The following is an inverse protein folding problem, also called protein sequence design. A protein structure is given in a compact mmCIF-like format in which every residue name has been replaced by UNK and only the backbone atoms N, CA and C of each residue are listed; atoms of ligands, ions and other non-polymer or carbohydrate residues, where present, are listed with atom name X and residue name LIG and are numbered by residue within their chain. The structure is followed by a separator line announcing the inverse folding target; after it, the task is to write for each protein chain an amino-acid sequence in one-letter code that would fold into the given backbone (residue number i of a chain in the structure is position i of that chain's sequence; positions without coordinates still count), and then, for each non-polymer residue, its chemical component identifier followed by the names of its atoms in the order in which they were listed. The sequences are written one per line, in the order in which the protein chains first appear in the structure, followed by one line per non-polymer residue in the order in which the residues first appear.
data_IF_306153261512
#
_entry.id   IF_306153261512
#
_cell.length_a   1.000
_cell.length_b   1.000
_cell.length_c   1.000
_cell.angle_alpha   90.00
_cell.angle_beta   90.00
_cell.angle_gamma   90.00
#
_symmetry.space_group_name_H-M   'P 1'
#
loop_
_entity.id
_entity.type
_entity.pdbx_description
1 polymer ?
#
# COMPACT_ATOMS: atom_id res chain seq x y z
N UNK A 1 -2.23 38.51 0.92
CA UNK A 1 -2.12 37.14 0.79
C UNK A 1 -1.64 36.84 2.27
N UNK A 2 -2.26 36.15 2.87
CA UNK A 2 -1.68 35.50 4.02
C UNK A 2 -1.19 34.39 4.19
N UNK A 3 -0.04 34.22 3.76
CA UNK A 3 1.06 32.67 4.23
C UNK A 3 0.37 31.69 5.73
N UNK A 4 -0.59 30.60 5.21
CA UNK A 4 -0.87 29.75 5.78
C UNK A 4 0.09 29.11 6.47
N UNK A 5 1.24 29.41 6.95
CA UNK A 5 2.13 28.73 7.23
C UNK A 5 1.33 27.41 8.85
N UNK A 6 0.56 27.86 9.04
CA UNK A 6 0.04 27.17 10.67
C UNK A 6 0.05 25.77 10.21
N UNK A 7 -0.21 25.50 9.20
CA UNK A 7 -0.69 24.00 9.05
C UNK A 7 0.15 22.54 8.55
N UNK A 8 1.16 23.35 8.23
CA UNK A 8 2.01 21.90 7.54
C UNK A 8 2.05 21.51 8.42
N UNK A 9 2.57 20.21 8.08
CA UNK A 9 3.48 18.89 8.39
C UNK A 9 4.71 18.86 8.61
N UNK A 10 5.05 18.65 10.05
CA UNK A 10 6.78 19.51 10.12
C UNK A 10 7.14 17.58 9.78
N UNK A 11 8.83 17.58 10.11
CA UNK A 11 9.49 16.11 9.96
C UNK A 11 9.41 15.78 11.18
N UNK A 12 9.20 16.60 12.63
CA UNK A 12 9.53 15.95 13.80
C UNK A 12 8.39 15.33 13.87
N UNK A 13 7.07 15.80 13.44
CA UNK A 13 5.55 15.12 13.86
C UNK A 13 5.39 14.46 13.20
N UNK A 14 6.03 13.40 12.50
CA UNK A 14 6.24 12.30 11.68
C UNK A 14 6.56 11.22 12.73
N UNK A 15 6.10 11.06 14.09
CA UNK A 15 6.85 9.80 14.92
C UNK A 15 6.05 8.61 14.57
N UNK A 16 6.74 7.72 14.47
CA UNK A 16 6.28 6.56 13.83
C UNK A 16 5.88 5.41 14.92
N UNK A 17 4.54 4.68 14.47
CA UNK A 17 3.76 3.95 15.61
C UNK A 17 4.14 2.32 15.09
N UNK A 18 3.97 1.31 16.45
CA UNK A 18 4.11 0.09 16.01
C UNK A 18 2.92 -0.14 14.99
N UNK A 19 2.85 -1.34 14.07
CA UNK A 19 2.33 -1.65 13.10
C UNK A 19 2.53 -1.27 12.08
N UNK A 20 1.59 -0.86 11.15
CA UNK A 20 1.87 -1.32 9.79
C UNK A 20 1.18 -2.27 9.24
N UNK A 21 0.87 -2.86 7.94
CA UNK A 21 0.53 -3.33 6.63
C UNK A 21 0.80 -3.34 5.61
N UNK A 22 0.67 -4.63 5.06
CA UNK A 22 1.05 -4.70 3.45
C UNK A 22 -0.13 -5.41 2.98
N UNK A 23 -0.72 -5.46 1.81
CA UNK A 23 -1.40 -6.23 1.28
C UNK A 23 -1.29 -6.49 -0.57
N UNK A 24 -1.94 -7.13 -1.38
CA UNK A 24 -2.14 -7.20 -2.91
C UNK A 24 -3.29 -7.16 -3.65
N UNK A 25 -3.97 -6.52 -4.36
CA UNK A 25 -4.68 -6.16 -4.76
C UNK A 25 -4.89 -7.01 -6.56
N UNK A 26 -5.26 -8.21 -6.85
CA UNK A 26 -5.75 -8.04 -8.26
C UNK A 26 -6.89 -7.55 -8.29
N UNK A 27 -7.19 -6.51 -9.54
CA UNK A 27 -8.29 -5.33 -9.94
C UNK A 27 -7.68 -5.64 -11.31
N UNK A 28 -9.30 -5.60 -12.49
CA UNK A 28 -9.12 -5.14 -13.63
C UNK A 28 -10.21 -3.90 -13.89
N UNK A 29 -10.30 -3.00 -14.41
CA UNK A 29 -11.33 -2.34 -15.47
C UNK A 29 -11.36 -2.57 -17.05
N UNK A 30 -12.59 -3.71 -17.40
CA UNK A 30 -12.47 -3.47 -18.69
C UNK A 30 -13.19 -2.64 -19.20
N UNK A 31 -13.85 -1.12 -17.96
CA UNK A 31 -14.40 -0.16 -19.08
C UNK A 31 -13.59 0.70 -19.22
N UNK A 32 -12.23 1.13 -18.70
CA UNK A 32 -10.73 1.58 -19.41
C UNK A 32 -10.02 0.76 -19.89
N UNK A 33 -10.52 -0.50 -20.41
CA UNK A 33 -9.41 -1.22 -20.96
C UNK A 33 -7.88 -2.24 -20.07
N UNK A 34 -8.33 -1.94 -18.76
CA UNK A 34 -7.40 -2.23 -17.69
C UNK A 34 -7.43 -4.03 -17.78
N UNK A 35 -6.86 -4.53 -18.31
CA UNK A 35 -6.41 -6.09 -17.73
C UNK A 35 -5.81 -6.32 -16.76
N UNK A 36 -7.03 -7.53 -15.74
CA UNK A 36 -6.55 -8.42 -14.47
C UNK A 36 -5.16 -7.93 -14.29
N UNK A 37 -4.20 -7.65 -13.32
CA UNK A 37 -2.88 -7.13 -12.69
C UNK A 37 -3.25 -7.24 -11.13
N UNK A 38 -2.08 -7.92 -10.75
CA UNK A 38 -1.85 -7.58 -8.96
C UNK A 38 -1.03 -6.48 -9.32
N UNK A 39 -1.49 -5.81 -7.98
CA UNK A 39 -0.25 -4.89 -7.20
C UNK A 39 -0.48 -5.25 -5.32
N UNK A 40 0.40 -4.33 -5.23
CA UNK A 40 0.86 -4.49 -3.54
C UNK A 40 0.60 -2.81 -2.89
N UNK A 41 0.20 -3.15 -1.53
CA UNK A 41 0.03 -1.64 -0.90
C UNK A 41 0.84 -2.16 0.07
N UNK A 42 1.56 -1.11 0.68
CA UNK A 42 2.20 -0.63 1.71
C UNK A 42 1.68 0.09 2.77
N UNK A 43 1.54 0.16 3.99
CA UNK A 43 0.87 1.39 4.66
C UNK A 43 1.76 1.53 5.87
N UNK A 44 2.12 2.43 6.13
CA UNK A 44 2.48 3.13 7.43
C UNK A 44 2.28 4.15 8.23
N UNK A 45 2.05 3.66 9.79
CA UNK A 45 1.44 4.66 10.61
C UNK A 45 2.28 5.20 11.39
N UNK A 46 2.02 6.72 11.73
CA UNK A 46 2.54 7.90 12.31
C UNK A 46 1.77 7.93 13.84
N UNK A 47 1.62 8.47 14.89
CA UNK A 47 1.16 9.21 15.81
C UNK A 47 0.30 9.77 15.09
N UNK A 48 -0.78 10.12 16.03
CA UNK A 48 -1.83 11.13 15.82
C UNK A 48 -1.13 12.65 15.94
N UNK A 49 -1.71 13.69 15.11
CA UNK A 49 -0.70 15.04 14.99
C UNK A 49 -2.21 15.99 15.59
N UNK A 50 -1.76 16.65 16.75
CA UNK A 50 -2.97 17.52 17.28
C UNK A 50 -3.15 18.55 16.69
N UNK A 51 -3.66 19.99 16.30
CA UNK A 51 -3.93 20.99 16.12
C UNK A 51 -5.77 21.29 16.54
N UNK A 52 -5.81 22.82 16.24
CA UNK A 52 -6.81 22.90 16.92
C UNK A 52 -8.08 22.81 16.73
N UNK A 53 -8.58 22.24 15.71
CA UNK A 53 -9.44 21.88 14.72
C UNK A 53 -9.52 20.23 15.09
N UNK A 54 -8.78 19.47 16.07
CA UNK A 54 -8.51 18.44 16.86
C UNK A 54 -7.37 17.40 16.31
N UNK A 55 -7.24 16.19 16.48
CA UNK A 55 -6.49 15.30 16.20
C UNK A 55 -6.55 14.40 14.87
N UNK A 56 -5.50 14.21 14.39
CA UNK A 56 -5.32 13.52 12.88
C UNK A 56 -4.37 12.12 13.09
N UNK A 57 -5.07 11.19 12.38
CA UNK A 57 -3.81 9.64 12.10
C UNK A 57 -2.90 10.48 10.81
N UNK A 58 -1.87 10.46 11.60
CA UNK A 58 -0.95 10.42 10.03
C UNK A 58 -0.40 9.20 9.60
N UNK A 59 -0.66 8.99 8.40
CA UNK A 59 -0.02 7.52 7.45
C UNK A 59 0.84 7.87 6.46
N UNK A 60 1.84 7.03 6.24
CA UNK A 60 2.23 6.91 4.50
C UNK A 60 1.72 5.45 4.08
N UNK A 61 0.93 6.19 3.01
CA UNK A 61 0.76 4.59 1.88
C UNK A 61 1.54 4.68 0.29
N UNK A 62 2.11 3.15 0.26
CA UNK A 62 2.55 2.76 -1.53
C UNK A 62 1.58 2.29 -1.95
N UNK A 63 0.80 2.69 -2.82
CA UNK A 63 -0.44 1.69 -3.37
C UNK A 63 0.02 1.64 -4.84
N UNK A 64 -0.64 0.73 -5.64
CA UNK A 64 -0.15 0.06 -7.06
C UNK A 64 0.79 -0.43 -7.30
N UNK A 65 1.89 -0.88 -6.35
CA UNK A 65 2.54 -1.12 -6.19
C UNK A 65 3.36 -2.53 -7.30
N UNK A 66 3.71 -2.99 -8.16
CA UNK A 66 4.15 -3.95 -9.03
C UNK A 66 5.43 -4.38 -9.02
N UNK A 67 5.80 -5.99 -8.42
CA UNK A 67 7.03 -6.41 -7.99
C UNK A 67 7.05 -7.66 -8.66
N UNK A 68 8.09 -7.12 -9.90
CA UNK A 68 8.40 -8.71 -10.26
C UNK A 68 8.83 -10.18 -9.93
N UNK A 69 8.03 -11.15 -10.42
CA UNK A 69 7.57 -12.01 -10.09
C UNK A 69 7.25 -12.29 -8.55
N UNK A 70 7.31 -11.98 -7.29
CA UNK A 70 7.20 -11.86 -6.19
C UNK A 70 5.66 -12.69 -5.78
N UNK A 71 5.53 -13.60 -5.44
CA UNK A 71 4.72 -14.43 -4.27
C UNK A 71 4.54 -13.73 -3.23
N UNK A 72 3.59 -13.54 -1.97
CA UNK A 72 3.34 -13.43 -1.18
C UNK A 72 3.98 -14.38 -0.11
N UNK A 73 4.77 -15.25 -0.35
CA UNK A 73 5.62 -15.73 0.29
C UNK A 73 7.45 -15.33 0.23
N UNK A 74 7.57 -14.75 -0.73
CA UNK A 74 9.03 -14.15 -1.52
C UNK A 74 8.97 -12.71 -1.93
N UNK A 75 8.93 -12.09 -0.62
CA UNK A 75 8.62 -10.79 -1.02
C UNK A 75 10.24 -10.29 -0.75
N UNK A 76 11.34 -10.57 0.10
CA UNK A 76 12.76 -10.20 0.66
C UNK A 76 13.27 -9.86 -0.60
N UNK A 77 14.40 -9.00 -1.00
CA UNK A 77 15.05 -8.63 -1.97
C UNK A 77 14.07 -8.11 -2.93
N UNK A 78 12.91 -7.91 -2.91
CA UNK A 78 11.75 -6.94 -3.87
C UNK A 78 12.36 -5.55 -3.55
N UNK A 79 12.14 -4.65 -4.68
CA UNK A 79 11.99 -3.82 -4.75
C UNK A 79 11.93 -2.66 -5.70
N UNK A 80 11.24 -1.48 -5.82
CA UNK A 80 10.66 -0.71 -6.40
C UNK A 80 11.26 1.09 -6.86
N UNK A 81 11.60 1.30 -7.68
CA UNK A 81 12.00 2.92 -7.80
C UNK A 81 11.04 3.52 -8.65
N UNK A 82 10.12 4.71 -8.21
CA UNK A 82 8.99 5.33 -9.29
C UNK A 82 9.82 5.68 -10.72
N UNK A 83 10.90 6.06 -10.89
CA UNK A 83 11.46 6.15 -11.75
C UNK A 83 11.79 4.91 -12.98
N UNK A 84 11.09 3.77 -12.65
CA UNK A 84 11.09 2.44 -13.11
C UNK A 84 9.40 2.01 -13.63
N UNK A 85 8.63 2.65 -12.44
CA UNK A 85 7.67 2.15 -12.99
C UNK A 85 6.54 3.47 -13.82
N UNK A 86 5.80 3.20 -14.93
CA UNK A 86 5.36 3.54 -15.59
C UNK A 86 3.44 3.89 -15.20
N UNK A 87 3.87 5.04 -14.12
CA UNK A 87 2.99 6.18 -13.57
C UNK A 87 1.62 5.67 -13.10
N UNK A 88 2.01 4.18 -12.47
CA UNK A 88 0.73 3.12 -11.92
C UNK A 88 1.27 3.21 -10.16
N UNK A 89 2.23 3.27 -9.78
CA UNK A 89 2.66 3.31 -8.06
C UNK A 89 2.24 4.94 -7.68
N UNK A 90 1.45 4.74 -6.57
CA UNK A 90 0.89 6.35 -5.85
C UNK A 90 1.64 6.17 -4.58
N UNK A 91 1.92 6.93 -4.22
CA UNK A 91 2.59 7.47 -3.24
C UNK A 91 1.79 8.31 -2.57
N UNK A 92 1.12 8.92 -1.12
CA UNK A 92 0.82 9.52 -0.18
C UNK A 92 0.54 9.48 1.35
N UNK A 93 0.76 10.87 1.48
CA UNK A 93 0.82 10.98 3.01
C UNK A 93 -0.49 11.24 3.59
N UNK A 94 -1.55 10.77 4.19
CA UNK A 94 -2.90 11.15 4.76
C UNK A 94 -2.30 11.91 6.34
N UNK A 95 -2.62 13.17 6.54
CA UNK A 95 -2.92 14.23 7.13
C UNK A 95 -3.86 15.07 6.92
N UNK A 96 -5.02 14.82 7.64
CA UNK A 96 -6.77 14.95 7.27
C UNK A 96 -7.29 14.99 5.91
N UNK A 97 -6.36 14.71 4.81
CA UNK A 97 -6.61 14.75 3.59
C UNK A 97 -5.30 13.72 2.85
N UNK A 98 -5.44 12.78 1.56
CA UNK A 98 -4.44 12.63 0.94
C UNK A 98 -3.45 13.55 0.21
N UNK A 99 -2.31 13.54 0.85
CA UNK A 99 -1.10 14.71 0.16
C UNK A 99 -0.31 13.72 -0.67
N UNK A 100 0.09 14.08 -2.25
CA UNK A 100 0.34 13.27 -2.80
C UNK A 100 1.85 13.51 -3.26
N UNK A 101 2.59 12.32 -3.43
CA UNK A 101 4.35 12.12 -3.80
C UNK A 101 4.61 11.96 -5.38
N UNK A 102 5.68 12.93 -5.92
CA UNK A 102 5.67 12.34 -7.43
C UNK A 102 6.79 11.01 -7.23
N UNK A 103 7.29 11.19 -6.22
CA UNK A 103 8.76 9.55 -6.34
C UNK A 103 8.49 8.55 -4.74
N UNK A 104 8.91 7.26 -5.17
CA UNK A 104 8.61 6.64 -4.19
C UNK A 104 10.06 5.75 -4.51
N UNK A 105 10.67 5.27 -3.56
CA UNK A 105 11.70 3.92 -3.36
C UNK A 105 11.25 3.53 -2.30
N UNK A 106 11.06 1.96 -2.46
CA UNK A 106 10.62 0.80 -1.56
C UNK A 106 11.48 -0.23 -1.71
N UNK A 107 12.08 -0.96 -0.57
CA UNK A 107 12.78 -1.95 -0.76
C UNK A 107 11.87 -2.52 0.43
N UNK A 108 11.78 -4.19 0.34
CA UNK A 108 11.38 -5.50 1.13
C UNK A 108 13.34 -6.11 1.58
N UNK A 109 13.48 -5.77 2.62
CA UNK A 109 14.83 -5.93 3.13
C UNK A 109 15.07 -7.28 3.86
N UNK A 110 13.51 -7.72 4.38
CA UNK A 110 13.66 -9.26 5.29
C UNK A 110 11.94 -9.88 5.09
N UNK A 111 11.92 -10.65 4.89
CA UNK A 111 10.41 -11.57 5.29
C UNK A 111 10.80 -12.83 6.30
N UNK A 112 9.78 -12.52 7.32
CA UNK A 112 9.68 -13.83 8.88
C UNK A 112 8.19 -13.97 8.20
N UNK A 113 8.19 -15.15 7.58
CA UNK A 113 6.55 -15.56 7.57
C UNK A 113 5.73 -14.73 6.33
N UNK A 114 4.88 -13.69 7.64
CA UNK A 114 3.71 -13.42 7.07
C UNK A 114 4.37 -11.80 7.29
N UNK A 115 5.45 -11.33 7.94
CA UNK A 115 6.00 -10.12 7.63
C UNK A 115 6.93 -9.97 7.00
N UNK A 116 6.93 -8.51 6.98
CA UNK A 116 7.91 -7.76 5.99
C UNK A 116 8.41 -6.71 6.48
N UNK A 117 10.27 -6.45 6.48
CA UNK A 117 10.45 -5.68 6.86
C UNK A 117 11.00 -4.62 5.66
N UNK A 118 10.48 -3.47 5.70
CA UNK A 118 10.53 -2.53 4.51
C UNK A 118 11.31 -1.14 4.42
N UNK A 119 12.14 -0.64 3.97
CA UNK A 119 12.11 0.74 3.91
C UNK A 119 11.51 1.34 2.82
N UNK A 120 11.34 2.87 2.84
CA UNK A 120 10.69 3.26 2.00
C UNK A 120 11.33 4.79 2.45
N UNK A 121 11.17 5.54 0.94
CA UNK A 121 11.18 6.90 0.88
C UNK A 121 10.43 7.72 -0.22
N UNK A 122 9.87 8.48 0.15
CA UNK A 122 9.02 9.31 -0.34
C UNK A 122 9.32 10.96 -0.73
N UNK A 123 9.09 11.09 -1.82
CA UNK A 123 9.62 12.58 -2.24
C UNK A 123 9.33 13.20 -3.27
N UNK A 124 9.24 14.84 -3.84
CA UNK A 124 8.56 15.52 -4.47
C UNK A 124 7.15 15.87 -3.89
N UNK A 125 6.38 16.58 -2.53
CA UNK A 125 5.54 17.06 -2.43
C UNK A 125 4.73 17.55 -3.62
N UNK A 126 3.38 17.24 -3.85
CA UNK A 126 2.90 17.67 -5.40
C UNK A 126 1.69 18.55 -4.36
N UNK A 127 1.26 18.06 -2.97
CA UNK A 127 0.39 19.04 -2.75
C UNK A 127 0.21 20.32 -1.69
N UNK A 128 2.00 20.11 -1.43
CA UNK A 128 2.22 21.43 -0.25
C UNK A 128 2.23 20.88 1.20
N UNK A 129 2.05 19.38 1.42
CA UNK A 129 2.24 19.08 3.10
C UNK A 129 3.17 19.81 3.94
N UNK A 130 4.43 20.19 3.75
CA UNK A 130 5.45 20.65 3.75
C UNK A 130 6.32 19.97 4.47
N UNK A 131 6.70 19.00 4.03
CA UNK A 131 7.61 17.98 4.60
C UNK A 131 7.87 16.87 3.51
N UNK A 132 9.23 17.15 2.85
CA UNK A 132 9.96 16.20 1.19
C UNK A 132 11.12 16.29 1.89
N UNK A 133 12.16 15.25 2.06
CA UNK A 133 11.49 14.10 1.87
C UNK A 133 10.73 13.24 2.74
N UNK A 134 10.24 12.36 2.73
CA UNK A 134 9.40 11.41 3.81
C UNK A 134 10.23 9.54 3.79
N UNK A 135 10.88 9.55 5.31
CA UNK A 135 11.45 8.19 5.26
C UNK A 135 10.36 7.38 6.07
N UNK A 136 10.53 5.70 5.82
CA UNK A 136 9.76 4.97 6.81
C UNK A 136 10.82 3.46 6.76
N UNK A 137 11.00 2.85 7.97
CA UNK A 137 11.70 1.44 8.10
C UNK A 137 10.71 0.86 9.28
N UNK A 138 9.96 -0.06 8.46
CA UNK A 138 9.05 -1.01 9.68
C UNK A 138 8.98 -2.22 9.21
N UNK A 139 8.86 -3.10 10.27
CA UNK A 139 8.26 -4.59 9.79
C UNK A 139 6.38 -4.10 9.65
N UNK A 140 6.14 -5.05 8.51
CA UNK A 140 4.45 -4.82 8.17
C UNK A 140 3.70 -6.13 7.94
N UNK A 141 2.75 -6.04 9.04
CA UNK A 141 2.29 -7.56 8.57
C UNK A 141 1.46 -7.74 7.40
N UNK A 142 1.41 -9.17 6.71
CA UNK A 142 0.28 -9.17 5.58
C UNK A 142 -0.99 -9.39 5.99
N UNK A 143 -1.87 -8.70 5.68
CA UNK A 143 -3.36 -8.66 5.18
C UNK A 143 -4.42 -9.12 4.74
N UNK A 144 -3.12 -9.72 3.71
CA UNK A 144 -3.94 -10.62 2.61
C UNK A 144 -3.91 -9.47 1.45
N UNK A 145 -4.60 -10.88 0.61
CA UNK A 145 -4.92 -10.86 -0.99
C UNK A 145 -6.33 -9.97 -1.41
N UNK A 146 -6.33 -8.54 -1.96
CA UNK A 146 -8.01 -8.80 -1.99
C UNK A 146 -8.03 -9.14 -3.61
N UNK A 147 -9.21 -9.87 -3.82
CA UNK A 147 -9.61 -10.30 -6.02
C UNK A 147 -10.82 -9.42 -5.78
N UNK A 148 -10.57 -8.43 -6.60
CA UNK A 148 -11.83 -7.42 -7.07
C UNK A 148 -11.47 -7.59 -8.71
N UNK A 149 -12.07 -8.64 -9.54
CA UNK A 149 -12.29 -8.83 -11.12
C UNK A 149 -13.26 -9.26 -11.51
N UNK A 150 -13.70 -8.46 -12.56
CA UNK A 150 -15.35 -8.20 -13.01
C UNK A 150 -16.08 -9.36 -13.73
N UNK A 151 -14.95 -10.31 -13.44
CA UNK A 151 -15.12 -11.88 -14.41
C UNK A 151 -15.96 -12.92 -13.22
N UNK A 152 -15.04 -12.66 -11.96
CA UNK A 152 -15.36 -12.90 -10.84
C UNK A 152 -16.46 -13.57 -9.87
N UNK A 153 -17.42 -13.90 -10.07
CA UNK A 153 -18.66 -14.35 -9.00
C UNK A 153 -18.26 -15.51 -8.02
N UNK A 154 -17.66 -16.49 -7.78
CA UNK A 154 -17.58 -17.18 -6.53
C UNK A 154 -15.91 -17.42 -5.84
N UNK A 155 -16.04 -18.04 -5.13
CA UNK A 155 -14.44 -18.45 -4.44
C UNK A 155 -14.02 -19.36 -5.13
N UNK A 156 -14.19 -20.42 -5.81
CA UNK A 156 -13.54 -21.22 -6.63
C UNK A 156 -12.82 -19.85 -7.80
N UNK A 157 -13.99 -19.41 -8.72
CA UNK A 157 -13.40 -18.77 -9.35
C UNK A 157 -12.46 -17.49 -9.43
N UNK A 158 -12.44 -17.00 -7.60
CA UNK A 158 -11.80 -15.87 -7.14
C UNK A 158 -9.96 -16.84 -7.14
N UNK A 159 -10.41 -17.76 -6.45
CA UNK A 159 -8.95 -18.38 -6.23
C UNK A 159 -8.13 -19.28 -7.52
N UNK A 160 -8.86 -19.35 -8.31
CA UNK A 160 -8.62 -20.04 -10.02
C UNK A 160 -7.61 -18.68 -10.69
N UNK A 161 -8.71 -17.05 -10.68
CA UNK A 161 -8.03 -16.26 -10.99
C UNK A 161 -6.89 -15.19 -10.32
N UNK A 162 -7.31 -15.52 -9.36
CA UNK A 162 -5.51 -15.26 -8.33
C UNK A 162 -4.50 -16.39 -8.49
N UNK A 163 -4.37 -17.39 -8.34
CA UNK A 163 -3.95 -18.70 -9.06
C UNK A 163 -2.94 -18.60 -10.66
N UNK A 164 -3.47 -17.68 -10.72
CA UNK A 164 -3.10 -17.39 -12.44
C UNK A 164 -1.24 -16.46 -12.07
N UNK A 165 -1.94 -15.47 -11.47
CA UNK A 165 -0.50 -14.70 -10.92
C UNK A 165 0.08 -14.62 -9.80
N UNK A 166 -0.15 -15.70 -8.45
CA UNK A 166 0.89 -16.19 -7.74
C UNK A 166 0.25 -17.35 -7.04
N UNK A 167 1.00 -17.93 -6.12
CA UNK A 167 0.86 -19.31 -5.48
C UNK A 167 -0.07 -19.08 -4.37
N UNK A 168 -1.29 -19.76 -4.58
CA UNK A 168 -2.49 -19.37 -3.14
C UNK A 168 -2.65 -20.41 -1.82
N UNK A 169 -1.30 -21.23 -1.84
CA UNK A 169 -1.02 -21.87 -0.83
C UNK A 169 -0.91 -21.58 0.11
N UNK A 170 -2.08 -21.95 0.96
CA UNK A 170 -1.53 -21.50 2.97
C UNK A 170 -2.45 -19.96 2.43
N UNK A 171 -3.41 -19.84 1.96
CA UNK A 171 -4.32 -18.90 1.87
C UNK A 171 -5.63 -19.59 2.35
N UNK A 172 -6.76 -18.56 2.87
CA UNK A 172 -7.88 -19.39 3.10
C UNK A 172 -8.88 -18.06 2.42
N UNK A 173 -10.13 -18.02 2.06
CA UNK A 173 -11.03 -17.19 1.00
C UNK A 173 -12.24 -16.73 1.76
N UNK A 174 -12.54 -15.66 1.91
CA UNK A 174 -14.07 -15.20 2.45
C UNK A 174 -14.20 -14.57 1.63
N UNK A 175 -15.64 -14.33 1.22
CA UNK A 175 -15.93 -13.21 0.40
C UNK A 175 -16.04 -11.73 1.03
N UNK A 176 -15.63 -10.81 0.15
CA UNK A 176 -15.30 -9.36 0.62
C UNK A 176 -16.89 -8.41 0.97
N UNK A 177 -16.59 -7.81 1.65
CA UNK A 177 -17.60 -6.43 2.03
C UNK A 177 -18.17 -5.55 0.76
N UNK A 178 -17.49 -5.86 -0.24
CA UNK A 178 -18.00 -5.32 -1.77
C UNK A 178 -18.44 -6.47 -2.39
N UNK A 179 -19.90 -6.05 -2.63
CA UNK A 179 -20.52 -7.45 -3.85
C UNK A 179 -19.39 -7.92 -5.07
N UNK A 180 -19.04 -9.32 -5.36
CA UNK A 180 -18.01 -9.20 -6.34
C UNK A 180 -16.88 -9.57 -5.73
N UNK A 181 -16.59 -8.93 -4.71
CA UNK A 181 -14.99 -9.02 -4.21
C UNK A 181 -14.69 -10.04 -2.79
N UNK A 182 -13.26 -10.44 -2.88
CA UNK A 182 -13.01 -11.43 -2.73
C UNK A 182 -11.84 -11.66 -1.44
N UNK A 183 -11.77 -11.83 -0.27
CA UNK A 183 -10.00 -11.62 0.57
C UNK A 183 -9.84 -13.23 0.88
N UNK A 184 -8.68 -12.93 0.44
CA UNK A 184 -7.57 -14.38 1.02
C UNK A 184 -6.53 -13.66 1.71
N UNK A 185 -6.55 -14.85 3.08
CA UNK A 185 -5.75 -14.50 4.43
C UNK A 185 -5.20 -15.37 4.44
N UNK A 186 -3.90 -15.27 5.48
CA UNK A 186 -3.07 -16.60 5.29
C UNK A 186 -3.87 -17.31 6.56
N UNK A 187 -3.89 -18.69 6.55
CA UNK A 187 -4.07 -19.84 7.38
C UNK A 187 -2.88 -19.57 8.62
N UNK A 188 -3.36 -19.31 9.54
CA UNK A 188 -2.37 -19.57 11.00
C UNK A 188 -2.31 -20.90 10.94
#
# INVERSE_FOLDING_TARGET
MREETGDQLTADELVPTPGGRWSGLLFDNPKLGISPYLSWSFYFPYADVEREYGASTVSLSLDWITLAPATWRDMAGQGVNSAQVAGLAEASVYFFQHHSYDNAELQVVEQRGTQVHVTTTVSGDLDGLGVDPIGAERWLSFSGIRVSVSSVRSVAEASTRLGEFIDVAGLSCVPGVVAGSFVFRPVN
#
